data_IF_802651175090
#
_entry.id   IF_802651175090
#
_cell.length_a   1.000
_cell.length_b   1.000
_cell.length_c   1.000
_cell.angle_alpha   90.00
_cell.angle_beta   90.00
_cell.angle_gamma   90.00
#
_symmetry.space_group_name_H-M   'P 1'
#
loop_
_entity.id
_entity.type
_entity.pdbx_description
1 polymer ?
#
# COMPACT_ATOMS: atom_id res chain seq x y z
N UNK A 1 -36.14 -69.02 -21.94
CA UNK A 1 -34.94 -69.82 -21.95
C UNK A 1 -33.50 -68.60 -22.11
N UNK A 2 -33.41 -68.20 -20.54
CA UNK A 2 -32.40 -67.11 -20.65
C UNK A 2 -31.31 -67.89 -20.70
N UNK A 3 -30.26 -67.79 -21.44
CA UNK A 3 -29.10 -67.97 -21.35
C UNK A 3 -27.94 -67.23 -20.41
N UNK A 4 -27.86 -67.80 -18.93
CA UNK A 4 -26.86 -66.61 -18.11
C UNK A 4 -25.50 -66.87 -19.34
N UNK A 5 -25.16 -66.07 -19.25
CA UNK A 5 -23.65 -66.06 -19.77
C UNK A 5 -23.13 -65.48 -18.80
N UNK A 6 -22.78 -65.98 -17.68
CA UNK A 6 -21.77 -65.64 -16.52
C UNK A 6 -20.90 -65.95 -17.10
N UNK A 7 -20.00 -64.28 -17.81
CA UNK A 7 -18.43 -64.05 -18.43
C UNK A 7 -17.54 -64.43 -17.03
N UNK A 8 -17.38 -65.43 -17.22
CA UNK A 8 -16.13 -65.77 -16.37
C UNK A 8 -14.81 -64.41 -16.27
N UNK A 9 -15.21 -63.63 -15.37
CA UNK A 9 -14.19 -62.07 -15.62
C UNK A 9 -12.91 -62.49 -14.67
N UNK A 10 -12.27 -63.68 -14.61
CA UNK A 10 -11.23 -63.94 -13.92
C UNK A 10 -10.52 -64.22 -15.00
N UNK A 11 -10.73 -65.25 -16.65
CA UNK A 11 -10.26 -65.25 -17.35
C UNK A 11 -10.01 -64.15 -18.25
N UNK A 12 -10.95 -63.16 -18.33
CA UNK A 12 -10.43 -61.98 -19.54
C UNK A 12 -9.87 -60.66 -18.83
N UNK A 13 -9.76 -61.17 -17.16
CA UNK A 13 -9.57 -59.94 -16.18
C UNK A 13 -8.24 -59.34 -17.03
N UNK A 14 -7.24 -60.40 -17.60
CA UNK A 14 -5.67 -59.83 -17.37
C UNK A 14 -5.89 -59.29 -19.43
N UNK A 15 -7.00 -59.83 -19.92
CA UNK A 15 -7.18 -58.80 -21.31
C UNK A 15 -7.32 -57.43 -21.38
N UNK A 16 -8.45 -57.27 -19.96
CA UNK A 16 -9.29 -56.16 -19.87
C UNK A 16 -8.32 -55.12 -18.98
N UNK A 17 -7.45 -55.66 -18.11
CA UNK A 17 -6.75 -54.69 -17.61
C UNK A 17 -5.62 -54.07 -18.69
N UNK A 18 -5.02 -54.99 -19.41
CA UNK A 18 -4.42 -54.67 -20.81
C UNK A 18 -4.80 -53.32 -21.29
N UNK A 19 -6.17 -53.19 -21.83
CA UNK A 19 -6.98 -52.26 -22.49
C UNK A 19 -7.06 -51.30 -21.72
N UNK A 20 -7.74 -51.25 -20.65
CA UNK A 20 -7.94 -50.29 -19.59
C UNK A 20 -6.42 -49.20 -19.39
N UNK A 21 -5.41 -50.24 -18.91
CA UNK A 21 -4.23 -49.26 -18.89
C UNK A 21 -3.73 -48.68 -20.35
N UNK A 22 -3.79 -48.97 -21.40
CA UNK A 22 -3.75 -48.34 -22.83
C UNK A 22 -4.90 -47.56 -22.98
N UNK A 23 -6.16 -47.89 -22.64
CA UNK A 23 -6.83 -46.53 -22.68
C UNK A 23 -6.43 -45.38 -21.93
N UNK A 24 -6.59 -45.70 -20.64
CA UNK A 24 -5.93 -44.88 -19.54
C UNK A 24 -4.24 -43.37 -20.08
N UNK A 25 -3.65 -44.66 -20.16
CA UNK A 25 -2.49 -43.52 -20.79
C UNK A 25 -2.90 -43.24 -22.24
N UNK A 26 -3.76 -43.59 -23.30
CA UNK A 26 -3.88 -42.67 -24.23
C UNK A 26 -4.64 -41.67 -23.83
N UNK A 27 -5.91 -41.57 -23.18
CA UNK A 27 -6.43 -40.81 -22.81
C UNK A 27 -5.64 -39.56 -21.75
N UNK A 28 -4.74 -39.85 -21.03
CA UNK A 28 -3.78 -38.77 -20.44
C UNK A 28 -2.38 -38.07 -21.84
N UNK A 29 -2.41 -39.02 -22.70
CA UNK A 29 -1.56 -38.14 -24.04
C UNK A 29 -2.19 -37.15 -24.79
N UNK A 30 -4.07 -37.80 -24.91
CA UNK A 30 -4.59 -36.94 -25.39
C UNK A 30 -4.86 -35.68 -24.55
N UNK A 31 -5.25 -35.59 -23.96
CA UNK A 31 -5.35 -34.61 -22.67
C UNK A 31 -4.18 -33.56 -23.02
N UNK A 32 -3.18 -33.74 -22.68
CA UNK A 32 -1.81 -33.37 -22.55
C UNK A 32 -1.89 -32.66 -24.12
N UNK A 33 -2.40 -33.21 -25.31
CA UNK A 33 -2.28 -32.51 -26.70
C UNK A 33 -3.32 -31.59 -26.77
N UNK A 34 -4.26 -31.55 -26.16
CA UNK A 34 -5.71 -30.85 -25.83
C UNK A 34 -5.35 -29.49 -24.94
N UNK A 35 -4.52 -29.80 -24.24
CA UNK A 35 -3.93 -28.34 -23.40
C UNK A 35 -2.82 -28.36 -23.47
N UNK A 36 -2.47 -26.88 -24.27
CA UNK A 36 -1.70 -26.35 -24.49
C UNK A 36 -0.89 -26.04 -23.62
N UNK A 37 1.08 -26.45 -23.91
CA UNK A 37 1.77 -26.15 -22.48
C UNK A 37 1.63 -24.33 -22.36
N UNK A 38 1.41 -24.56 -20.55
CA UNK A 38 1.56 -23.41 -19.92
C UNK A 38 2.84 -22.65 -19.80
N UNK A 39 3.26 -22.00 -20.67
CA UNK A 39 4.09 -21.04 -20.87
C UNK A 39 4.21 -19.93 -19.49
N UNK A 40 5.26 -20.52 -18.35
CA UNK A 40 5.64 -19.12 -17.59
C UNK A 40 5.81 -17.96 -18.13
N UNK A 41 5.25 -17.04 -17.93
CA UNK A 41 5.67 -15.82 -18.71
C UNK A 41 6.53 -15.22 -17.32
N UNK A 42 7.70 -14.96 -17.34
CA UNK A 42 8.74 -14.50 -16.33
C UNK A 42 8.42 -13.18 -15.73
N UNK A 43 8.09 -13.35 -14.26
CA UNK A 43 8.07 -11.62 -13.79
C UNK A 43 9.10 -11.22 -14.56
N UNK A 44 8.95 -9.63 -15.61
CA UNK A 44 9.76 -8.69 -15.39
C UNK A 44 9.47 -7.26 -14.36
N UNK A 45 9.92 -7.18 -13.60
CA UNK A 45 10.11 -5.93 -12.74
C UNK A 45 10.19 -4.74 -13.52
N UNK A 46 8.61 -3.97 -13.58
CA UNK A 46 8.73 -2.69 -13.97
C UNK A 46 10.03 -1.67 -13.47
N UNK A 47 11.36 -1.44 -13.39
CA UNK A 47 12.04 -0.73 -13.02
C UNK A 47 12.03 0.66 -13.48
N UNK A 48 11.22 1.75 -12.19
CA UNK A 48 11.39 2.81 -12.56
C UNK A 48 12.49 4.09 -12.77
N UNK A 49 11.99 4.44 -13.99
CA UNK A 49 12.64 5.05 -14.73
C UNK A 49 13.93 6.13 -14.49
N UNK A 50 15.08 6.14 -14.64
CA UNK A 50 16.04 6.85 -13.91
C UNK A 50 15.15 7.96 -13.44
N UNK A 51 15.18 8.50 -12.62
CA UNK A 51 14.92 9.94 -11.49
C UNK A 51 16.32 11.12 -12.36
N UNK A 52 15.10 11.64 -13.32
CA UNK A 52 15.64 12.60 -14.42
C UNK A 52 16.57 13.69 -13.01
N UNK A 53 17.78 14.11 -13.29
CA UNK A 53 18.85 14.76 -12.23
C UNK A 53 18.37 15.89 -13.23
N UNK A 54 17.43 16.73 -13.22
CA UNK A 54 17.40 18.20 -13.26
C UNK A 54 18.47 18.84 -11.98
N UNK A 55 19.18 19.40 -13.25
CA UNK A 55 20.20 20.16 -12.68
C UNK A 55 19.95 21.62 -11.71
N UNK A 56 19.91 21.55 -10.46
CA UNK A 56 19.83 22.57 -9.49
C UNK A 56 20.16 23.70 -10.37
N UNK A 57 19.37 24.98 -10.31
CA UNK A 57 19.94 26.21 -11.07
C UNK A 57 21.29 26.50 -10.06
N UNK A 58 21.90 27.07 -10.52
CA UNK A 58 22.92 27.54 -10.29
C UNK A 58 22.57 28.42 -8.91
N UNK A 59 21.82 29.14 -8.89
CA UNK A 59 21.31 30.48 -8.01
C UNK A 59 21.61 30.00 -6.66
N UNK A 60 21.96 29.04 -6.04
CA UNK A 60 23.07 28.52 -4.42
C UNK A 60 23.96 29.51 -4.35
N UNK A 61 25.00 29.46 -5.19
CA UNK A 61 26.18 29.96 -4.93
C UNK A 61 26.42 31.21 -4.82
N UNK A 62 25.43 32.22 -4.58
CA UNK A 62 25.27 33.54 -3.88
C UNK A 62 24.95 33.36 -2.56
N UNK A 63 25.11 33.04 -1.50
CA UNK A 63 24.89 32.64 -0.01
C UNK A 63 25.83 33.55 0.34
N UNK A 64 26.35 35.07 0.48
CA UNK A 64 27.04 35.67 1.20
C UNK A 64 27.68 35.07 1.84
N UNK A 65 28.76 34.88 2.05
CA UNK A 65 29.65 34.10 3.12
C UNK A 65 29.53 35.32 4.06
N UNK A 66 28.88 34.83 5.20
CA UNK A 66 29.20 35.82 6.37
C UNK A 66 30.77 35.77 6.88
N UNK A 67 31.43 36.94 6.94
CA UNK A 67 32.91 37.02 7.79
C UNK A 67 32.48 35.36 8.74
N UNK A 68 33.37 34.77 8.85
CA UNK A 68 33.96 34.12 10.25
C UNK A 68 33.69 34.26 11.48
N UNK A 69 33.06 33.76 11.66
CA UNK A 69 32.55 34.34 13.46
C UNK A 69 34.17 34.23 14.10
N UNK A 70 34.03 35.05 14.74
CA UNK A 70 35.77 35.32 15.47
C UNK A 70 35.54 33.81 16.15
N UNK A 71 37.04 33.23 16.11
CA UNK A 71 36.93 32.03 16.56
C UNK A 71 36.94 31.89 17.89
N UNK A 72 36.45 31.14 19.10
CA UNK A 72 36.17 31.39 20.26
C UNK A 72 37.38 31.42 20.80
N UNK A 73 38.10 32.46 21.81
CA UNK A 73 39.08 32.54 22.33
C UNK A 73 39.59 30.82 23.09
N UNK A 74 40.22 29.86 22.97
CA UNK A 74 40.51 29.25 23.41
C UNK A 74 40.34 28.98 25.09
N UNK A 75 39.85 28.71 25.93
CA UNK A 75 39.74 28.51 27.36
C UNK A 75 41.09 28.78 28.03
N UNK A 76 41.66 29.76 28.61
CA UNK A 76 43.25 29.28 29.33
C UNK A 76 42.77 28.43 30.36
N UNK A 77 43.63 27.79 30.46
CA UNK A 77 43.92 26.22 31.17
C UNK A 77 43.19 26.24 32.58
N UNK A 78 42.05 25.73 32.87
CA UNK A 78 41.54 25.96 34.39
C UNK A 78 42.71 25.09 35.06
N UNK A 79 43.62 25.55 36.23
CA UNK A 79 44.63 25.20 37.15
C UNK A 79 43.36 24.16 38.27
N UNK A 80 43.62 23.01 37.33
CA UNK A 80 42.64 21.80 38.54
C UNK A 80 42.19 20.83 37.19
N UNK A 81 42.53 19.24 37.54
CA UNK A 81 41.47 18.13 36.89
C UNK A 81 40.82 17.77 37.99
N UNK A 82 40.58 18.04 38.90
CA UNK A 82 39.64 17.65 40.25
C UNK A 82 38.05 17.98 39.48
N UNK A 83 37.72 18.85 39.06
CA UNK A 83 36.83 19.76 39.11
C UNK A 83 35.77 19.55 37.68
N UNK A 84 36.29 18.64 36.70
CA UNK A 84 36.06 18.16 35.37
C UNK A 84 35.44 17.22 35.62
N UNK A 85 36.07 16.25 36.25
CA UNK A 85 35.21 14.66 36.81
C UNK A 85 33.67 14.76 37.54
N UNK A 86 33.49 15.74 38.23
CA UNK A 86 32.12 16.02 39.14
C UNK A 86 30.91 16.57 37.93
N UNK A 87 31.59 16.89 36.88
CA UNK A 87 30.40 17.42 35.60
C UNK A 87 30.62 16.44 34.84
N UNK A 88 31.45 15.40 34.70
CA UNK A 88 31.10 14.63 33.00
C UNK A 88 30.19 13.33 33.53
N UNK A 89 29.94 13.35 34.94
CA UNK A 89 29.04 11.87 34.79
C UNK A 89 27.85 11.83 35.39
N UNK A 90 27.20 13.66 35.54
CA UNK A 90 25.78 13.87 35.63
C UNK A 90 25.05 13.78 33.85
N UNK A 91 25.57 14.02 33.15
CA UNK A 91 25.13 14.84 32.15
C UNK A 91 25.29 13.36 31.20
N UNK A 92 25.03 12.01 31.37
CA UNK A 92 25.30 11.15 30.24
C UNK A 92 23.77 10.08 30.20
N UNK A 93 23.61 9.95 31.39
CA UNK A 93 22.27 9.73 32.01
C UNK A 93 20.99 10.20 31.26
N UNK A 94 20.54 10.00 29.88
CA UNK A 94 19.21 10.38 29.02
C UNK A 94 19.44 10.09 27.96
N UNK A 95 19.55 8.55 27.46
CA UNK A 95 19.61 8.68 26.05
C UNK A 95 18.67 8.27 25.20
N UNK A 96 17.29 8.05 26.76
CA UNK A 96 15.73 7.46 26.30
C UNK A 96 15.39 8.13 25.36
N UNK A 97 15.44 9.79 25.51
CA UNK A 97 14.36 10.49 24.65
C UNK A 97 14.28 10.68 22.89
N UNK A 98 14.43 9.52 22.28
CA UNK A 98 13.76 9.36 21.22
C UNK A 98 12.35 9.06 21.68
N UNK A 99 11.69 8.95 22.82
CA UNK A 99 10.27 8.88 23.01
C UNK A 99 10.00 9.90 22.02
N UNK A 100 9.03 9.26 20.68
CA UNK A 100 7.71 9.58 20.24
C UNK A 100 7.32 11.13 20.18
N UNK A 101 7.91 12.19 20.03
CA UNK A 101 6.76 13.24 20.02
C UNK A 101 5.37 13.35 20.50
N UNK A 102 4.99 13.71 21.12
CA UNK A 102 3.47 13.76 21.26
C UNK A 102 3.02 14.25 20.08
N UNK A 103 2.17 13.68 19.85
CA UNK A 103 1.44 13.88 18.62
C UNK A 103 0.35 14.65 19.11
N UNK A 104 0.56 16.34 18.98
CA UNK A 104 -0.39 17.16 19.52
C UNK A 104 -1.73 17.13 19.15
N UNK A 105 -2.92 16.31 20.85
CA UNK A 105 -4.19 16.58 20.32
C UNK A 105 -4.69 17.69 19.01
N UNK A 106 -4.21 17.66 18.11
CA UNK A 106 -5.16 18.81 17.35
C UNK A 106 -3.91 19.58 16.46
N UNK A 107 -2.99 19.13 16.21
CA UNK A 107 -1.98 19.37 15.16
C UNK A 107 -2.05 18.37 14.13
N UNK A 108 -1.60 19.10 12.54
CA UNK A 108 -2.25 18.90 11.66
C UNK A 108 -0.65 17.19 11.55
N UNK A 109 -1.90 15.91 11.01
CA UNK A 109 -1.56 14.97 11.07
C UNK A 109 -0.27 14.78 9.63
N UNK A 110 1.15 14.00 10.63
CA UNK A 110 2.20 14.07 9.58
C UNK A 110 1.60 13.34 8.06
N UNK A 111 1.97 14.06 6.88
CA UNK A 111 1.46 13.68 5.55
C UNK A 111 2.04 11.50 5.39
N UNK A 112 2.83 11.16 6.19
CA UNK A 112 3.39 10.09 6.36
C UNK A 112 3.45 9.54 8.08
N UNK A 113 2.61 8.23 8.27
CA UNK A 113 2.25 7.76 9.49
C UNK A 113 3.11 6.22 9.01
N UNK A 114 4.26 5.45 9.54
CA UNK A 114 3.94 4.74 9.82
C UNK A 114 3.00 3.55 10.24
N UNK A 115 2.46 2.46 9.21
CA UNK A 115 1.46 1.59 9.80
C UNK A 115 2.14 0.42 9.48
N UNK A 116 1.58 -0.96 10.24
CA UNK A 116 2.03 -2.03 9.89
C UNK A 116 0.72 -2.65 8.95
N UNK A 117 -0.23 -2.53 9.41
CA UNK A 117 -2.15 -2.99 9.12
C UNK A 117 -2.30 -1.63 8.27
N UNK A 118 -2.29 -1.66 6.87
CA UNK A 118 -3.45 -0.75 6.58
C UNK A 118 -5.12 -0.66 6.59
N UNK A 119 -5.96 0.60 6.81
CA UNK A 119 -6.87 0.90 6.96
C UNK A 119 -7.57 -0.32 5.82
N UNK A 120 -8.73 -0.94 6.48
CA UNK A 120 -9.48 -1.62 5.05
C UNK A 120 -10.86 -0.97 4.90
N UNK A 121 -11.57 -0.61 3.93
CA UNK A 121 -12.98 -0.32 4.38
C UNK A 121 -14.08 -1.13 4.88
N UNK A 122 -14.59 -0.79 5.63
CA UNK A 122 -15.58 -1.56 6.34
C UNK A 122 -17.27 -1.76 6.27
N UNK A 123 -17.51 -0.59 4.87
CA UNK A 123 -18.96 0.12 4.89
C UNK A 123 -18.69 0.79 3.35
N UNK A 124 -18.34 -0.17 2.00
CA UNK A 124 -18.44 1.06 1.03
C UNK A 124 -19.58 1.23 0.57
N UNK A 125 -19.63 2.98 0.74
CA UNK A 125 -20.66 3.59 0.16
C UNK A 125 -20.34 4.35 -1.57
N UNK A 126 -21.13 3.25 -2.57
CA UNK A 126 -21.12 4.12 -3.83
C UNK A 126 -21.15 5.25 -3.63
N UNK A 127 -20.71 6.50 -4.76
CA UNK A 127 -21.04 7.47 -4.93
C UNK A 127 -22.07 8.02 -5.55
N UNK A 128 -22.67 8.63 -5.49
CA UNK A 128 -24.13 9.21 -6.30
C UNK A 128 -23.35 9.71 -7.47
N UNK A 129 -24.22 8.98 -8.81
CA UNK A 129 -23.47 9.74 -10.56
C UNK A 129 -24.60 10.61 -9.99
N UNK A 130 -23.98 12.04 -10.47
CA UNK A 130 -24.91 13.19 -11.04
C UNK A 130 -25.79 13.14 -12.41
N UNK A 131 -27.02 13.59 -12.36
CA UNK A 131 -27.15 13.28 -13.66
C UNK A 131 -26.74 14.05 -14.98
N UNK A 132 -26.16 15.33 -14.46
CA UNK A 132 -25.95 16.05 -15.64
C UNK A 132 -24.22 15.28 -15.95
N UNK A 133 -23.70 14.73 -15.41
CA UNK A 133 -22.00 14.01 -15.83
C UNK A 133 -22.90 12.21 -16.52
N UNK A 134 -24.10 11.74 -16.09
CA UNK A 134 -24.65 10.46 -16.59
C UNK A 134 -25.38 10.77 -18.27
N UNK A 135 -25.61 12.14 -18.53
CA UNK A 135 -26.42 12.78 -19.48
C UNK A 135 -25.06 13.06 -20.43
N UNK A 136 -23.71 13.47 -19.75
CA UNK A 136 -22.59 13.79 -21.01
C UNK A 136 -21.89 12.83 -20.93
N UNK A 137 -22.03 11.31 -20.56
CA UNK A 137 -21.13 10.14 -20.88
C UNK A 137 -19.96 10.20 -20.36
N UNK A 138 -19.42 10.81 -19.24
CA UNK A 138 -18.04 11.14 -18.56
C UNK A 138 -17.57 10.55 -17.38
N UNK A 139 -16.89 9.27 -17.85
CA UNK A 139 -16.36 8.35 -16.89
C UNK A 139 -14.89 8.60 -16.97
N UNK A 140 -13.90 8.18 -15.64
CA UNK A 140 -12.94 8.13 -15.08
C UNK A 140 -13.13 7.75 -13.57
N UNK A 141 -11.56 7.99 -12.85
CA UNK A 141 -11.39 7.82 -11.44
C UNK A 141 -10.65 8.93 -11.15
N UNK A 142 -11.55 8.95 -9.89
CA UNK A 142 -11.19 10.28 -8.77
C UNK A 142 -10.49 9.38 -8.21
N UNK A 143 -9.20 10.04 -7.31
CA UNK A 143 -8.00 9.90 -6.34
C UNK A 143 -8.14 10.66 -5.28
N UNK A 144 -8.92 9.98 -4.34
CA UNK A 144 -8.80 11.29 -2.67
C UNK A 144 -7.68 10.68 -1.73
N UNK A 145 -7.33 11.82 -0.99
CA UNK A 145 -6.00 11.52 0.33
C UNK A 145 -7.44 11.68 1.47
N UNK A 146 -7.67 10.36 2.02
CA UNK A 146 -8.50 10.08 3.18
C UNK A 146 -7.71 10.12 4.30
N UNK A 147 -8.37 11.33 5.15
CA UNK A 147 -7.64 10.83 6.71
C UNK A 147 -8.54 10.19 7.68
N UNK A 148 -8.01 8.66 8.16
CA UNK A 148 -9.02 8.26 8.63
C UNK A 148 -8.52 8.06 10.28
N UNK A 149 -9.67 8.68 11.07
CA UNK A 149 -9.04 8.34 12.63
C UNK A 149 -8.90 6.95 12.98
N UNK A 150 -8.64 6.86 14.37
CA UNK A 150 -8.60 5.63 15.49
C UNK A 150 -9.41 4.75 15.36
N UNK A 151 -11.08 5.46 15.33
CA UNK A 151 -12.06 4.38 15.33
C UNK A 151 -12.34 4.49 13.47
N UNK A 152 -11.53 4.44 12.84
CA UNK A 152 -12.21 4.60 11.47
C UNK A 152 -13.17 5.45 11.09
N UNK A 153 -13.42 6.24 11.14
CA UNK A 153 -14.01 7.49 10.19
C UNK A 153 -13.70 8.33 10.07
N UNK A 154 -13.78 8.47 8.46
CA UNK A 154 -13.19 9.41 7.63
C UNK A 154 -13.31 11.07 8.48
N UNK A 155 -12.54 11.44 8.84
CA UNK A 155 -12.04 13.24 9.29
C UNK A 155 -12.05 14.36 8.37
N UNK A 156 -10.94 13.88 7.09
CA UNK A 156 -11.07 14.99 6.27
C UNK A 156 -10.30 14.03 4.94
N UNK A 157 -10.59 15.03 3.82
CA UNK A 157 -10.59 14.58 2.58
C UNK A 157 -9.73 15.21 1.44
N UNK A 158 -9.21 15.24 0.92
CA UNK A 158 -8.27 15.97 -0.56
C UNK A 158 -8.52 15.25 -1.19
N UNK A 159 -8.64 16.14 -2.53
CA UNK A 159 -8.55 15.44 -3.94
C UNK A 159 -7.20 15.46 -4.38
N UNK A 160 -6.53 14.11 -4.96
CA UNK A 160 -5.27 14.29 -5.63
C UNK A 160 -5.35 13.93 -6.90
N UNK A 161 -6.50 13.62 -7.81
CA UNK A 161 -6.89 13.81 -8.88
C UNK A 161 -8.28 13.72 -8.99
N UNK A 162 -8.35 15.25 -9.94
CA UNK A 162 -9.72 15.36 -10.02
C UNK A 162 -10.46 15.33 -12.00
N UNK A 163 -11.49 15.01 -12.02
CA UNK A 163 -11.83 15.29 -12.96
C UNK A 163 -12.82 16.06 -13.53
N UNK A 164 -14.34 15.64 -12.77
CA UNK A 164 -15.41 17.03 -13.14
C UNK A 164 -15.72 17.27 -11.86
N UNK A 165 -16.21 18.87 -11.10
CA UNK A 165 -16.50 19.56 -10.43
C UNK A 165 -17.45 18.73 -9.72
N UNK A 166 -18.66 18.12 -10.44
CA UNK A 166 -19.96 17.41 -9.75
C UNK A 166 -19.85 16.15 -9.32
N UNK A 167 -18.43 15.26 -10.16
CA UNK A 167 -18.25 14.21 -9.64
C UNK A 167 -17.17 14.16 -8.47
N UNK A 168 -16.43 14.52 -8.55
CA UNK A 168 -15.60 15.25 -7.57
C UNK A 168 -16.16 15.62 -6.13
N UNK A 169 -17.45 16.35 -6.18
CA UNK A 169 -18.15 16.23 -4.76
C UNK A 169 -18.81 15.04 -4.86
N UNK A 170 -19.46 14.34 -5.57
CA UNK A 170 -20.42 13.15 -5.46
C UNK A 170 -19.10 11.89 -5.23
N UNK A 171 -18.15 12.05 -5.29
CA UNK A 171 -16.89 11.40 -4.34
C UNK A 171 -16.22 11.76 -2.92
N UNK A 172 -16.41 12.92 -2.71
CA UNK A 172 -16.37 13.48 -1.57
C UNK A 172 -17.44 12.93 -0.69
N UNK A 173 -18.69 13.67 -0.73
CA UNK A 173 -19.62 12.70 0.12
C UNK A 173 -20.05 11.56 0.15
N UNK A 174 -19.60 10.79 -0.74
CA UNK A 174 -19.29 9.24 -0.42
C UNK A 174 -18.38 8.47 0.26
N UNK A 175 -17.02 9.28 0.67
CA UNK A 175 -15.54 9.21 1.00
C UNK A 175 -16.24 9.74 2.75
N UNK A 176 -17.01 10.26 2.78
CA UNK A 176 -17.15 10.48 4.51
C UNK A 176 -18.19 9.71 4.82
N UNK A 177 -19.37 9.24 3.98
CA UNK A 177 -20.14 7.97 4.29
C UNK A 177 -19.45 6.80 4.09
N UNK A 178 -18.40 6.68 3.75
CA UNK A 178 -17.61 5.05 3.92
C UNK A 178 -17.15 4.89 5.66
N UNK A 179 -17.27 4.48 5.86
CA UNK A 179 -16.44 3.74 7.31
C UNK A 179 -15.56 2.92 6.68
N UNK A 180 -14.00 3.14 8.14
CA UNK A 180 -12.94 1.94 7.33
C UNK A 180 -12.80 0.95 8.70
N UNK A 181 -11.97 -0.08 8.87
CA UNK A 181 -11.11 -0.53 9.99
C UNK A 181 -9.93 0.58 10.22
N UNK A 182 -9.72 0.90 11.47
CA UNK A 182 -8.18 1.38 11.10
C UNK A 182 -6.89 1.17 10.94
N UNK A 183 -6.34 1.97 10.57
CA UNK A 183 -5.04 1.64 10.72
C UNK A 183 -4.18 1.58 11.63
N UNK A 184 -3.49 0.16 11.93
CA UNK A 184 -2.41 -0.13 13.15
C UNK A 184 -0.97 0.05 13.16
N UNK A 185 -0.69 0.36 13.73
CA UNK A 185 0.64 0.11 14.26
C UNK A 185 1.06 -0.46 15.56
N UNK A 186 1.83 -0.97 15.68
CA UNK A 186 2.10 -2.27 16.80
C UNK A 186 0.89 -2.75 17.24
N UNK A 187 -0.08 -3.43 16.85
CA UNK A 187 -1.74 -3.08 17.09
C UNK A 187 -2.59 -2.10 17.89
N UNK A 188 -1.92 -1.24 18.14
CA UNK A 188 -2.65 0.28 18.02
C UNK A 188 -3.20 0.87 17.18
N UNK A 189 -4.47 1.44 17.29
CA UNK A 189 -5.19 2.11 15.95
C UNK A 189 -4.48 3.24 16.32
N UNK A 190 -3.99 4.01 14.86
CA UNK A 190 -3.64 5.05 14.64
C UNK A 190 -4.30 6.00 13.62
N UNK A 191 -4.03 7.17 13.47
CA UNK A 191 -5.19 7.95 12.41
C UNK A 191 -3.95 8.07 11.30
N UNK A 192 -4.23 7.93 10.25
CA UNK A 192 -3.50 8.20 8.83
C UNK A 192 -4.37 8.66 7.85
N UNK A 193 -3.15 9.63 7.04
CA UNK A 193 -4.08 9.38 5.37
C UNK A 193 -3.22 8.79 4.62
N UNK A 194 -4.18 7.89 3.79
CA UNK A 194 -4.35 6.88 2.84
C UNK A 194 -4.80 7.79 1.41
N UNK A 195 -5.06 6.97 0.53
CA UNK A 195 -5.16 7.48 -0.83
C UNK A 195 -6.25 6.20 -1.56
N UNK A 196 -7.28 6.56 -1.88
CA UNK A 196 -8.71 6.20 -2.11
C UNK A 196 -9.06 5.95 -3.55
N UNK A 197 -8.93 5.60 -4.77
CA UNK A 197 -9.39 5.68 -5.74
C UNK A 197 -10.40 5.04 -5.70
N UNK A 198 -11.54 6.15 -6.45
CA UNK A 198 -13.12 5.82 -6.56
C UNK A 198 -13.10 5.75 -8.36
N UNK A 199 -13.90 4.46 -9.04
CA UNK A 199 -14.21 4.56 -10.05
C UNK A 199 -15.56 4.69 -10.52
N UNK A 200 -16.15 5.99 -11.63
CA UNK A 200 -17.43 6.18 -11.84
C UNK A 200 -16.99 5.47 -13.62
N UNK A 201 -18.05 4.31 -13.51
CA UNK A 201 -18.53 3.65 -14.78
C UNK A 201 -20.06 3.62 -15.02
N UNK A 202 -20.59 4.13 -16.06
CA UNK A 202 -21.81 4.19 -16.25
C UNK A 202 -22.27 2.62 -16.78
N UNK A 203 -22.88 2.39 -16.32
CA UNK A 203 -23.52 0.48 -16.34
C UNK A 203 -24.67 1.06 -17.40
N UNK A 204 -24.56 0.01 -18.17
CA UNK A 204 -25.64 0.56 -19.68
C UNK A 204 -26.84 -0.39 -19.01
#
# INVERSE_FOLDING_TARGET
>A
MEKNVIVDLKERFPLYLRISVLSAVLFFIVGFYLFPHYTLHPYIPRVEQPTKLEDVPEEIERVEELPPPEKPQLPVEAESEEEIQQATIEKTADFETFEKLPIEPGGETPDFVAYDTPPRPKQIVKPVYPQIAKQAGIEGTVILKLLIDVNGKVLDVKILKKLTPDLNNAAIQAAYATSFYPAKQRDKPVKVWVSYPMKFVLQE
#
